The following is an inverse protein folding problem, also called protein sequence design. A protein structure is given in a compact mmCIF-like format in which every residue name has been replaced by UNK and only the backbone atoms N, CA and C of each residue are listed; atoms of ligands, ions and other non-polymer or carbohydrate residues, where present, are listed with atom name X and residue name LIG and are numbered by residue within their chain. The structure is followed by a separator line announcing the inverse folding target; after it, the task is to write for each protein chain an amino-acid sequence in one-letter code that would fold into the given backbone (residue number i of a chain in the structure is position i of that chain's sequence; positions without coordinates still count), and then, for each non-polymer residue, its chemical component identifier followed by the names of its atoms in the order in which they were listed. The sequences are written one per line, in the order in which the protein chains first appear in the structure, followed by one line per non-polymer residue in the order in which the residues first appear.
data_IF_844025519664
#
_entry.id   IF_844025519664
#
_cell.length_a   1.000
_cell.length_b   1.000
_cell.length_c   1.000
_cell.angle_alpha   90.00
_cell.angle_beta   90.00
_cell.angle_gamma   90.00
#
_symmetry.space_group_name_H-M   'P 1'
#
loop_
_entity.id
_entity.type
_entity.pdbx_description
1 polymer ?
#
# COMPACT_ATOMS: atom_id res chain seq x y z
N UNK A 1 -3.46 0.10 14.64
CA UNK A 1 -2.82 0.08 13.11
C UNK A 1 -3.27 1.30 12.81
N UNK A 2 -2.52 1.79 11.70
CA UNK A 2 -2.62 2.80 11.36
C UNK A 2 -3.53 3.36 9.90
N UNK A 3 -4.40 4.19 10.11
CA UNK A 3 -5.09 4.41 8.68
C UNK A 3 -4.14 5.01 7.74
N UNK A 4 -4.15 4.28 6.65
CA UNK A 4 -3.37 5.55 5.38
C UNK A 4 -3.97 6.01 4.54
N UNK A 5 -3.81 7.67 4.23
CA UNK A 5 -4.59 8.55 4.08
C UNK A 5 -3.43 8.78 2.46
N UNK A 6 -2.38 8.48 2.35
CA UNK A 6 -1.77 8.80 1.06
C UNK A 6 -0.61 7.73 0.99
N UNK A 7 -1.70 7.02 -0.33
CA UNK A 7 -1.27 5.43 -0.73
C UNK A 7 -1.13 5.87 -1.96
N UNK A 8 0.15 5.43 -2.70
CA UNK A 8 0.38 5.20 -4.25
C UNK A 8 0.39 3.71 -4.63
N UNK A 9 -0.91 3.83 -6.14
CA UNK A 9 -1.50 2.55 -6.42
C UNK A 9 -0.45 2.70 -7.33
N UNK A 10 0.38 1.27 -7.99
CA UNK A 10 1.50 1.57 -8.97
C UNK A 10 0.86 -0.47 -9.51
N UNK A 11 0.23 -0.52 -10.34
CA UNK A 11 0.13 -1.60 -10.48
C UNK A 11 1.25 -1.94 -11.89
N UNK A 12 2.38 -1.35 -12.19
CA UNK A 12 3.71 -1.81 -13.02
C UNK A 12 5.02 -1.82 -11.05
N UNK A 13 4.57 -1.53 -10.47
CA UNK A 13 5.28 -2.57 -9.18
C UNK A 13 5.23 -3.87 -8.81
N UNK A 14 6.09 -4.49 -9.05
CA UNK A 14 6.03 -5.77 -8.04
C UNK A 14 6.12 -5.86 -6.43
N UNK A 15 6.77 -5.02 -6.52
CA UNK A 15 6.34 -4.77 -4.70
C UNK A 15 5.79 -3.78 -4.09
N UNK A 16 4.92 -4.33 -2.92
CA UNK A 16 4.41 -3.14 -1.98
C UNK A 16 6.07 -2.60 -1.63
N UNK A 17 5.52 -1.57 -0.96
CA UNK A 17 6.69 -0.56 -0.20
C UNK A 17 5.96 0.09 1.15
N UNK A 18 6.51 0.32 2.28
CA UNK A 18 6.57 1.26 3.28
C UNK A 18 7.86 1.80 3.08
N UNK A 19 7.32 3.47 3.20
CA UNK A 19 8.51 4.23 3.54
C UNK A 19 9.06 4.63 5.00
N UNK A 20 10.20 4.66 5.09
CA UNK A 20 11.05 5.09 6.49
C UNK A 20 9.77 5.44 7.43
N UNK A 21 9.05 6.63 7.11
CA UNK A 21 8.66 7.61 8.11
C UNK A 21 7.55 6.34 8.50
N UNK A 22 6.50 6.36 7.73
CA UNK A 22 5.24 5.26 8.10
C UNK A 22 6.04 3.83 9.12
N UNK A 23 7.23 3.43 8.78
CA UNK A 23 7.74 1.96 9.91
C UNK A 23 7.42 2.93 10.89
N UNK A 24 8.07 3.78 11.29
CA UNK A 24 8.47 4.92 12.57
C UNK A 24 7.17 4.98 13.33
N UNK A 25 6.10 5.51 12.43
CA UNK A 25 4.92 6.06 12.84
C UNK A 25 4.09 4.88 13.45
N UNK A 26 4.04 3.72 12.57
CA UNK A 26 3.77 2.63 13.09
C UNK A 26 3.93 1.63 14.48
N UNK A 27 5.27 2.07 14.83
CA UNK A 27 6.01 1.74 15.82
C UNK A 27 5.78 -0.23 15.74
N UNK A 28 6.70 -0.29 14.82
CA UNK A 28 6.38 -1.92 14.68
C UNK A 28 7.95 -2.51 15.18
N UNK A 29 7.48 -3.39 15.85
CA UNK A 29 8.98 -4.34 16.43
C UNK A 29 9.87 -4.78 15.46
N UNK A 30 10.72 -4.38 15.79
CA UNK A 30 12.06 -4.20 14.52
C UNK A 30 12.22 -6.07 15.10
N UNK A 31 11.81 -7.25 15.75
CA UNK A 31 11.77 -8.93 15.29
C UNK A 31 11.13 -8.95 14.55
N UNK A 32 9.91 -8.34 14.16
CA UNK A 32 9.31 -8.62 13.26
C UNK A 32 9.54 -8.34 11.94
N UNK A 33 10.75 -7.75 11.58
CA UNK A 33 11.41 -7.04 10.78
C UNK A 33 12.24 -7.98 10.02
N UNK A 34 12.12 -8.49 8.71
CA UNK A 34 13.10 -9.51 7.94
C UNK A 34 14.24 -8.76 7.00
N UNK A 35 15.39 -9.22 7.15
CA UNK A 35 16.15 -8.85 6.27
C UNK A 35 15.94 -8.92 4.73
N UNK A 36 16.37 -7.84 4.18
CA UNK A 36 15.76 -7.86 2.51
C UNK A 36 16.43 -7.45 1.87
N UNK A 37 17.03 -8.15 0.92
CA UNK A 37 17.97 -7.74 -0.33
C UNK A 37 17.46 -7.80 -1.79
N UNK A 38 15.94 -7.60 -2.04
CA UNK A 38 15.63 -7.01 -2.73
C UNK A 38 15.15 -5.19 -3.19
N UNK A 39 15.97 -5.37 -4.60
CA UNK A 39 15.88 -3.88 -4.98
C UNK A 39 14.68 -3.72 -5.76
N UNK A 40 13.74 -2.39 -5.65
CA UNK A 40 12.92 -1.75 -6.67
C UNK A 40 13.83 -0.63 -7.58
N UNK A 41 12.71 -0.77 -8.33
CA UNK A 41 13.02 0.55 -9.43
C UNK A 41 12.85 1.94 -9.03
N UNK A 42 13.32 3.08 -8.65
CA UNK A 42 13.16 4.05 -8.58
C UNK A 42 12.45 5.14 -9.52
N UNK A 43 12.03 6.16 -9.01
CA UNK A 43 11.12 6.93 -9.74
C UNK A 43 11.49 7.58 -11.46
N UNK A 44 13.31 7.92 -10.81
CA UNK A 44 13.90 8.60 -11.57
C UNK A 44 14.73 7.39 -12.60
N UNK A 45 14.07 6.89 -13.66
CA UNK A 45 14.73 6.13 -14.75
C UNK A 45 16.00 5.73 -14.65
N UNK A 46 16.74 4.66 -14.55
CA UNK A 46 17.69 4.07 -14.11
C UNK A 46 18.27 4.02 -12.54
N UNK A 47 17.15 4.43 -11.80
CA UNK A 47 18.09 4.59 -10.61
C UNK A 47 17.17 3.22 -9.43
N UNK A 48 18.07 2.49 -9.23
CA UNK A 48 17.49 1.48 -8.33
C UNK A 48 17.90 1.67 -6.56
N UNK A 49 16.97 1.30 -5.85
CA UNK A 49 17.06 1.38 -4.73
C UNK A 49 16.77 -0.25 -3.61
N UNK A 50 18.18 -0.30 -2.59
CA UNK A 50 17.44 -1.79 -2.01
C UNK A 50 16.64 -1.27 -0.97
N UNK A 51 15.66 -2.09 -0.57
CA UNK A 51 14.87 -2.34 0.46
C UNK A 51 15.88 -2.57 1.91
N UNK A 52 15.81 -2.34 3.06
CA UNK A 52 16.51 -2.36 4.14
C UNK A 52 15.66 -3.60 4.46
N UNK A 53 14.71 -3.98 4.74
CA UNK A 53 13.77 -5.46 5.28
C UNK A 53 12.32 -5.22 4.61
N UNK A 54 11.54 -6.49 4.98
CA UNK A 54 10.00 -6.87 5.09
C UNK A 54 9.56 -6.86 6.35
N UNK A 55 8.22 -6.63 5.82
CA UNK A 55 7.60 -6.86 7.13
C UNK A 55 5.76 -7.31 6.98
N UNK A 56 5.53 -8.41 7.07
CA UNK A 56 4.24 -8.86 7.15
C UNK A 56 3.07 -7.79 7.84
N UNK A 57 1.79 -7.71 7.03
CA UNK A 57 1.31 -6.54 7.63
C UNK A 57 -0.18 -7.52 7.14
N UNK A 58 -1.02 -6.70 8.00
CA UNK A 58 -2.89 -7.50 7.55
C UNK A 58 -2.94 -6.06 7.58
N UNK A 59 -3.79 -5.54 5.71
CA UNK A 59 -4.49 -4.73 5.28
C UNK A 59 -6.17 -4.85 5.06
N UNK A 60 -6.98 -3.84 5.82
CA UNK A 60 -7.98 -4.06 5.43
C UNK A 60 -8.23 -2.84 4.48
N UNK A 61 -9.24 -3.18 3.81
CA UNK A 61 -10.07 -2.23 2.93
C UNK A 61 -11.35 -2.13 3.25
N UNK A 62 -11.78 -1.17 3.37
CA UNK A 62 -13.12 -0.76 3.13
C UNK A 62 -13.94 -0.67 4.49
N UNK A 63 -15.09 -0.48 4.67
CA UNK A 63 -15.68 0.16 6.13
C UNK A 63 -15.93 -1.00 6.84
N UNK A 64 -16.55 -0.57 8.31
CA UNK A 64 -16.94 -1.73 8.68
C UNK A 64 -18.07 -2.57 8.92
N UNK A 65 -18.79 -2.14 7.71
CA UNK A 65 -20.13 -2.75 6.97
C UNK A 65 -19.89 -3.73 5.77
N UNK A 66 -18.76 -3.52 5.23
CA UNK A 66 -18.12 -4.24 4.38
C UNK A 66 -16.35 -3.54 3.80
N UNK A 67 -15.67 -4.75 4.49
CA UNK A 67 -14.44 -4.82 4.58
C UNK A 67 -13.68 -6.14 4.07
N UNK A 68 -12.58 -6.17 3.83
CA UNK A 68 -11.78 -7.19 3.25
C UNK A 68 -10.14 -7.34 4.02
N UNK A 69 -9.74 -8.00 4.41
CA UNK A 69 -8.62 -8.72 5.54
C UNK A 69 -7.60 -9.13 4.23
N UNK A 70 -6.54 -8.76 4.14
CA UNK A 70 -5.37 -9.77 3.73
C UNK A 70 -4.31 -9.54 4.25
N UNK A 71 -3.42 -10.13 4.13
CA UNK A 71 -1.71 -10.13 4.39
C UNK A 71 -0.75 -9.78 3.35
N UNK A 72 -0.12 -9.16 3.69
CA UNK A 72 0.93 -8.66 2.50
C UNK A 72 1.65 -8.37 2.79
N UNK A 73 2.74 -8.60 2.51
CA UNK A 73 4.68 -8.37 2.42
C UNK A 73 4.89 -6.91 1.82
N UNK A 74 5.17 -6.39 2.75
CA UNK A 74 5.65 -4.78 2.47
C UNK A 74 7.49 -4.74 2.28
N UNK A 75 7.98 -3.87 1.63
CA UNK A 75 9.34 -4.23 2.15
C UNK A 75 9.48 -2.59 2.18
N UNK A 76 10.36 -2.46 2.86
CA UNK A 76 10.86 -1.42 3.10
C UNK A 76 11.80 -0.51 2.56
N UNK A 77 11.32 0.92 1.76
CA UNK A 77 12.40 1.71 1.25
C UNK A 77 12.77 2.36 2.11
N UNK A 78 13.94 2.83 2.07
CA UNK A 78 15.07 3.45 3.20
C UNK A 78 14.97 5.13 3.31
N UNK A 79 13.81 5.36 2.27
CA UNK A 79 14.08 7.05 2.69
C UNK A 79 12.51 7.38 3.00
N UNK A 80 12.50 8.59 2.75
CA UNK A 80 11.09 9.67 3.24
C UNK A 80 10.87 9.71 1.50
N UNK A 81 8.96 9.42 1.98
CA UNK A 81 8.11 9.82 0.48
C UNK A 81 7.18 10.84 1.33
N UNK A 82 6.51 11.51 0.56
CA UNK A 82 4.87 11.83 0.56
C UNK A 82 3.70 10.94 0.57
N UNK A 83 4.34 9.68 0.49
CA UNK A 83 3.79 8.98 0.56
C UNK A 83 3.67 8.16 1.70
N UNK A 84 2.41 7.64 2.24
CA UNK A 84 2.95 5.95 3.17
C UNK A 84 3.51 4.91 2.77
N UNK A 85 2.83 4.68 1.65
CA UNK A 85 2.64 3.58 1.35
C UNK A 85 2.59 3.39 -0.49
N UNK A 86 3.21 2.20 -1.20
CA UNK A 86 2.71 1.73 -2.63
C UNK A 86 2.49 0.64 -2.32
N UNK A 87 1.32 0.34 -3.13
CA UNK A 87 0.50 -0.70 -3.06
C UNK A 87 1.07 -1.76 -4.86
N UNK A 88 1.60 -2.79 -4.95
CA UNK A 88 1.91 -3.23 -6.20
C UNK A 88 1.04 -3.99 -6.87
N UNK A 89 1.38 -4.65 -7.56
CA UNK A 89 0.73 -6.50 -8.33
C UNK A 89 0.42 -7.17 -7.38
N UNK A 90 0.99 -7.44 -6.34
CA UNK A 90 0.55 -8.20 -5.85
C UNK A 90 -0.71 -8.33 -4.44
N UNK A 91 -0.47 -7.02 -4.23
CA UNK A 91 -1.86 -6.37 -3.38
C UNK A 91 -3.10 -5.99 -4.28
N UNK A 92 -2.94 -5.68 -5.92
CA UNK A 92 -4.12 -5.86 -6.71
C UNK A 92 -4.71 -7.40 -6.53
N UNK A 93 -3.57 -7.94 -6.83
CA UNK A 93 -3.88 -9.65 -7.17
C UNK A 93 -4.73 -10.30 -6.28
N UNK A 94 -4.23 -10.14 -4.83
CA UNK A 94 -5.19 -10.64 -3.25
C UNK A 94 -6.19 -9.90 -3.09
N UNK A 95 -6.73 -8.65 -3.37
CA UNK A 95 -7.91 -8.30 -3.16
C UNK A 95 -8.98 -8.48 -4.68
N UNK A 96 -8.05 -8.51 -6.06
CA UNK A 96 -8.91 -8.83 -6.86
C UNK A 96 -9.20 -7.77 -7.09
N UNK A 97 -8.46 -6.36 -7.06
CA UNK A 97 -8.55 -5.15 -7.43
C UNK A 97 -8.41 -4.61 -9.02
N UNK A 98 -9.52 -4.08 -8.98
CA UNK A 98 -9.13 -3.22 -10.45
C UNK A 98 -9.28 -1.63 -10.18
N UNK A 99 -7.97 -1.17 -11.04
CA UNK A 99 -8.01 0.16 -10.77
C UNK A 99 -8.95 1.16 -11.78
N UNK A 100 -9.36 2.09 -11.80
CA UNK A 100 -10.24 2.82 -12.18
C UNK A 100 -9.67 3.92 -12.55
N UNK A 101 -8.63 4.20 -13.23
CA UNK A 101 -7.65 5.00 -13.10
C UNK A 101 -8.67 6.69 -14.07
N UNK A 102 -9.28 6.68 -14.48
CA UNK A 102 -10.16 8.19 -14.85
C UNK A 102 -11.16 8.75 -13.57
N UNK A 103 -11.30 7.76 -12.48
CA UNK A 103 -11.81 7.73 -11.69
C UNK A 103 -10.67 8.08 -10.12
N UNK A 104 -9.75 7.95 -10.36
CA UNK A 104 -9.06 7.37 -9.40
C UNK A 104 -9.47 6.38 -7.87
N UNK A 105 -9.84 5.24 -8.65
CA UNK A 105 -10.49 4.24 -7.74
C UNK A 105 -10.16 3.05 -8.47
N UNK A 106 -9.87 2.43 -6.72
CA UNK A 106 -9.25 0.59 -6.75
C UNK A 106 -10.96 0.27 -6.02
N UNK A 107 -11.51 -0.49 -7.24
CA UNK A 107 -12.57 -1.10 -6.79
C UNK A 107 -12.02 -2.91 -6.42
N UNK A 108 -12.50 -3.48 -5.63
CA UNK A 108 -13.07 -4.68 -5.12
C UNK A 108 -13.96 -5.68 -4.92
N UNK A 109 -13.66 -6.70 -5.14
CA UNK A 109 -15.28 -7.59 -4.42
C UNK A 109 -14.67 -7.54 -2.99
N UNK A 110 -16.11 -7.14 -2.35
CA UNK A 110 -16.26 -7.57 -0.96
C UNK A 110 -17.61 -8.51 -0.52
N UNK A 111 -17.57 -8.66 0.63
CA UNK A 111 -18.49 -9.78 1.12
C UNK A 111 -20.15 -9.07 1.21
N UNK A 112 -20.30 -7.77 0.71
CA UNK A 112 -21.53 -6.96 0.75
C UNK A 112 -21.36 -6.12 -0.52
N UNK A 113 -21.14 -6.98 -1.18
CA UNK A 113 -20.52 -6.27 -3.09
C UNK A 113 -19.42 -5.12 -2.90
N UNK A 114 -19.46 -4.32 -4.20
CA UNK A 114 -18.10 -3.87 -4.34
C UNK A 114 -17.71 -2.58 -3.52
N UNK A 115 -16.39 -2.71 -2.92
CA UNK A 115 -15.69 -2.12 -2.15
C UNK A 115 -14.83 -0.84 -2.98
N UNK A 116 -15.12 0.48 -2.82
CA UNK A 116 -14.60 1.21 -3.64
C UNK A 116 -13.53 2.22 -3.02
N UNK A 117 -12.19 2.47 -3.22
CA UNK A 117 -11.46 3.47 -2.32
C UNK A 117 -10.59 4.04 -3.52
N UNK A 118 -10.96 5.41 -3.11
CA UNK A 118 -10.32 6.60 -3.98
C UNK A 118 -9.28 6.84 -3.47
N UNK A 119 -7.96 6.40 -4.66
CA UNK A 119 -6.68 6.91 -4.16
C UNK A 119 -5.75 7.87 -5.23
N UNK A 120 -4.50 7.73 -4.50
CA UNK A 120 -2.96 8.49 -5.43
C UNK A 120 -2.93 7.25 -6.23
N UNK A 121 -3.04 7.43 -7.89
CA UNK A 121 -2.73 6.40 -8.40
C UNK A 121 -1.16 7.09 -8.81
N UNK A 122 -0.08 6.67 -10.12
CA UNK A 122 1.12 6.73 -10.35
C UNK A 122 1.16 8.21 -10.42
N UNK A 123 0.18 8.68 -11.18
CA UNK A 123 0.18 10.31 -11.70
C UNK A 123 -1.12 11.30 -10.71
N UNK A 124 -1.55 10.33 -9.78
CA UNK A 124 -2.60 11.81 -9.24
C UNK A 124 -1.83 12.17 -7.98
N UNK A 125 -2.92 13.73 -7.88
CA UNK A 125 -2.37 14.48 -6.75
C UNK A 125 -2.75 14.40 -5.64
N UNK A 126 -3.95 14.02 -5.23
CA UNK A 126 -4.10 13.81 -3.89
C UNK A 126 -5.49 12.61 -3.43
N UNK A 127 -5.57 12.74 -2.40
CA UNK A 127 -6.15 11.62 -1.75
C UNK A 127 -7.49 12.23 -1.35
N UNK A 128 -8.99 12.09 -1.26
CA UNK A 128 -9.93 12.78 -0.77
C UNK A 128 -10.65 12.03 0.54
N UNK A 129 -11.14 12.37 1.55
CA UNK A 129 -11.74 11.97 2.46
C UNK A 129 -12.72 11.47 2.13
N UNK A 130 -13.32 10.23 2.45
CA UNK A 130 -14.37 9.05 2.25
C UNK A 130 -14.77 7.91 3.74
N UNK A 131 -15.73 7.66 2.99
CA UNK A 131 -16.15 6.53 3.92
C UNK A 131 -15.25 5.14 3.93
N UNK A 132 -14.73 4.84 2.92
CA UNK A 132 -13.92 3.38 2.97
C UNK A 132 -12.52 3.81 3.24
N UNK A 133 -11.94 3.25 3.48
CA UNK A 133 -10.49 3.58 4.18
C UNK A 133 -9.42 2.18 3.90
N UNK A 134 -8.04 2.43 3.98
CA UNK A 134 -7.25 1.28 3.74
C UNK A 134 -6.63 1.47 5.35
N UNK A 135 -6.51 0.50 6.27
CA UNK A 135 -5.78 0.64 6.75
C UNK A 135 -4.47 -1.30 7.47
N UNK A 136 -3.12 -0.80 7.72
CA UNK A 136 -2.51 -1.25 7.80
C UNK A 136 -2.28 -1.60 9.08
N UNK A 137 -2.14 -2.83 9.89
CA UNK A 137 -1.31 -3.86 11.18
C UNK A 137 -0.68 -4.65 11.22
N UNK A 138 0.25 -4.73 12.64
CA UNK A 138 1.47 -5.59 12.09
C UNK A 138 0.88 -6.68 13.60
#
# INVERSE_FOLDING_TARGET
GLQFTEVLMDGGSDLNLLYQDTIRKMGIDPTKIRHSSTSFKGVTPGLYAKCTGSVLLEVVFGSSDNLRREKLIFHIAPFKSSHQALLGREAFARFNAIPHYASLTLKMPGPRGIISLKGNFECSSAMEERETALTATH
#
